data_IF_422785170476
#
_entry.id   IF_422785170476
#
_cell.length_a   1.000
_cell.length_b   1.000
_cell.length_c   1.000
_cell.angle_alpha   90.00
_cell.angle_beta   90.00
_cell.angle_gamma   90.00
#
_symmetry.space_group_name_H-M   'P 1'
#
loop_
_entity.id
_entity.type
_entity.pdbx_description
1 polymer ?
#
# COMPACT_ATOMS: atom_id res chain seq x y z
N UNK A 1 -23.51 15.10 48.03
CA UNK A 1 -22.21 15.67 47.34
C UNK A 1 -22.09 13.84 46.16
N UNK A 2 -21.89 12.80 46.37
CA UNK A 2 -21.69 11.63 46.06
C UNK A 2 -22.48 10.89 44.64
N UNK A 3 -23.46 11.31 45.40
CA UNK A 3 -24.84 10.88 43.71
C UNK A 3 -24.52 11.66 42.45
N UNK A 4 -24.17 12.99 42.63
CA UNK A 4 -24.07 13.72 41.05
C UNK A 4 -22.56 13.52 40.57
N UNK A 5 -21.87 13.45 41.23
CA UNK A 5 -20.27 13.13 40.65
C UNK A 5 -20.27 11.50 40.23
N UNK A 6 -20.97 10.70 40.71
CA UNK A 6 -21.11 9.11 39.85
C UNK A 6 -22.02 9.18 38.48
N UNK A 7 -23.43 9.86 38.38
CA UNK A 7 -24.31 10.28 37.09
C UNK A 7 -23.16 11.38 36.51
N UNK A 8 -22.62 12.05 36.93
CA UNK A 8 -21.58 12.87 35.59
C UNK A 8 -20.17 11.65 35.06
N UNK A 9 -20.05 10.83 36.03
CA UNK A 9 -19.11 9.78 35.40
C UNK A 9 -19.84 8.79 34.57
N UNK A 10 -20.91 8.44 34.82
CA UNK A 10 -21.15 7.06 33.64
C UNK A 10 -21.72 8.11 32.05
N UNK A 11 -22.04 9.73 32.21
CA UNK A 11 -22.51 10.14 31.69
C UNK A 11 -21.37 10.39 30.25
N UNK A 12 -20.01 10.65 31.52
CA UNK A 12 -19.10 11.20 30.45
C UNK A 12 -18.28 9.95 30.10
N UNK A 13 -18.44 8.38 30.65
CA UNK A 13 -18.23 7.35 30.27
C UNK A 13 -18.99 7.04 29.00
N UNK A 14 -20.78 7.08 29.22
CA UNK A 14 -21.50 7.13 27.83
C UNK A 14 -21.14 7.66 26.57
N UNK A 15 -20.96 9.19 26.68
CA UNK A 15 -20.27 9.81 25.91
C UNK A 15 -19.13 9.32 24.88
N UNK A 16 -18.15 9.05 25.98
CA UNK A 16 -16.71 8.54 25.13
C UNK A 16 -17.13 7.65 24.72
N UNK A 17 -18.39 6.04 24.74
CA UNK A 17 -18.16 5.42 24.38
C UNK A 17 -18.80 5.32 22.70
N UNK A 18 -20.12 6.50 22.83
CA UNK A 18 -20.54 6.76 21.38
C UNK A 18 -19.40 7.53 20.83
N UNK A 19 -19.55 8.14 20.99
CA UNK A 19 -18.33 9.14 20.07
C UNK A 19 -16.64 8.58 19.32
N UNK A 20 -16.34 7.57 20.46
CA UNK A 20 -15.22 6.52 20.05
C UNK A 20 -15.80 5.90 19.00
N UNK A 21 -16.84 4.94 18.48
CA UNK A 21 -17.43 4.47 17.64
C UNK A 21 -17.51 5.56 15.96
N UNK A 22 -17.92 6.41 16.22
CA UNK A 22 -18.88 7.15 15.25
C UNK A 22 -17.17 7.83 14.91
N UNK A 23 -15.99 8.26 15.70
CA UNK A 23 -14.68 8.77 15.42
C UNK A 23 -14.13 7.85 14.61
N UNK A 24 -14.38 6.26 14.88
CA UNK A 24 -13.47 5.17 14.28
C UNK A 24 -14.17 5.37 12.92
N UNK A 25 -15.34 4.75 12.52
CA UNK A 25 -16.07 5.08 11.41
C UNK A 25 -15.46 6.75 10.69
N UNK A 26 -15.21 7.49 11.26
CA UNK A 26 -14.76 8.41 9.82
C UNK A 26 -13.08 8.48 9.78
N UNK A 27 -12.72 7.79 10.89
CA UNK A 27 -11.32 7.46 10.34
C UNK A 27 -11.57 6.29 9.39
N UNK A 28 -12.10 4.94 9.43
CA UNK A 28 -11.90 4.09 8.33
C UNK A 28 -12.16 4.77 7.22
N UNK A 29 -13.25 5.46 6.73
CA UNK A 29 -13.57 6.50 5.50
C UNK A 29 -12.66 7.00 5.24
N UNK A 30 -11.71 8.27 5.67
CA UNK A 30 -10.72 8.82 5.66
C UNK A 30 -9.97 7.93 5.24
N UNK A 31 -9.50 6.59 5.96
CA UNK A 31 -8.50 5.96 5.30
C UNK A 31 -8.58 5.09 4.02
N UNK A 32 -9.63 4.92 3.76
CA UNK A 32 -10.08 3.95 2.77
C UNK A 32 -10.05 5.33 1.56
N UNK A 33 -10.26 6.37 2.01
CA UNK A 33 -10.35 7.51 0.72
C UNK A 33 -8.75 7.55 0.57
N UNK A 34 -8.34 7.98 1.10
CA UNK A 34 -6.24 8.13 0.72
C UNK A 34 -5.75 6.64 0.07
N UNK A 35 -6.39 5.39 0.99
CA UNK A 35 -5.70 4.54 -0.20
C UNK A 35 -6.50 4.06 -1.49
N UNK A 36 -7.48 4.75 -1.48
CA UNK A 36 -8.22 4.54 -2.61
C UNK A 36 -7.60 6.14 -3.52
N UNK A 37 -7.16 7.03 -3.39
CA UNK A 37 -6.64 8.37 -4.40
C UNK A 37 -5.39 7.88 -4.43
N UNK A 38 -4.59 7.54 -3.44
CA UNK A 38 -2.51 6.86 -3.29
C UNK A 38 -2.61 5.48 -4.26
N UNK A 39 -3.51 5.00 -4.06
CA UNK A 39 -3.36 3.30 -5.44
C UNK A 39 -4.43 3.11 -5.75
N UNK A 40 -4.18 3.86 -6.79
CA UNK A 40 -5.10 3.49 -7.56
C UNK A 40 -5.44 2.50 -8.61
N UNK A 41 -4.51 1.61 -8.78
CA UNK A 41 -4.78 0.17 -9.68
C UNK A 41 -4.69 -0.77 -8.64
N UNK A 42 -4.97 -1.71 -9.69
CA UNK A 42 -5.39 -2.96 -8.83
C UNK A 42 -4.09 -3.97 -9.12
N UNK A 43 -4.07 -5.39 -9.37
CA UNK A 43 -3.45 -6.29 -9.50
C UNK A 43 -3.50 -6.68 -11.36
N UNK A 44 -4.97 -6.77 -11.40
CA UNK A 44 -5.09 -7.05 -12.62
C UNK A 44 -5.53 -6.14 -13.84
N UNK A 45 -5.63 -4.84 -13.12
CA UNK A 45 -5.25 -3.43 -14.30
C UNK A 45 -3.68 -3.78 -14.82
N UNK A 46 -2.63 -4.10 -13.50
CA UNK A 46 -1.13 -3.91 -14.21
C UNK A 46 -1.03 -5.10 -15.05
N UNK A 47 -1.88 -6.27 -14.77
CA UNK A 47 -1.21 -7.19 -15.59
C UNK A 47 -1.89 -7.52 -16.98
N UNK A 48 -2.86 -6.72 -17.33
CA UNK A 48 -3.22 -6.24 -18.64
C UNK A 48 -2.42 -4.85 -19.01
N UNK A 49 -1.68 -4.39 -18.82
CA UNK A 49 -0.66 -3.50 -19.09
C UNK A 49 0.31 -4.45 -19.45
N UNK A 50 0.50 -5.68 -19.11
CA UNK A 50 1.19 -6.41 -20.01
C UNK A 50 1.18 -7.15 -20.93
N UNK A 51 0.04 -7.29 -21.67
CA UNK A 51 -0.79 -7.90 -22.86
C UNK A 51 -1.17 -6.74 -24.21
N UNK A 52 -0.89 -5.09 -23.57
CA UNK A 52 -1.55 -4.31 -24.42
C UNK A 52 -0.02 -3.81 -24.75
N UNK A 53 -0.21 -3.73 -26.60
CA UNK A 53 1.20 -3.18 -27.36
C UNK A 53 0.15 -1.89 -28.16
N UNK A 54 0.70 -0.56 -27.98
CA UNK A 54 1.23 0.34 -27.32
C UNK A 54 0.06 0.94 -26.73
N UNK A 55 0.93 1.46 -24.93
CA UNK A 55 -0.33 2.51 -24.09
C UNK A 55 0.43 3.41 -24.53
N UNK A 56 -0.31 4.26 -24.24
CA UNK A 56 -0.53 6.13 -24.37
C UNK A 56 -0.42 6.31 -22.72
N UNK A 57 0.99 7.09 -22.19
CA UNK A 57 0.88 7.61 -21.30
C UNK A 57 0.91 9.25 -21.11
N UNK A 58 -0.13 9.76 -21.00
CA UNK A 58 0.45 11.29 -20.98
C UNK A 58 1.03 12.16 -22.34
N UNK A 59 -0.15 11.27 -23.51
CA UNK A 59 0.09 11.71 -24.86
C UNK A 59 1.75 11.37 -25.66
N UNK A 60 2.09 10.63 -24.66
CA UNK A 60 3.67 9.49 -24.93
C UNK A 60 3.05 8.26 -25.72
N UNK A 61 3.60 7.57 -26.44
CA UNK A 61 3.04 6.41 -26.50
C UNK A 61 4.75 5.41 -25.91
N UNK A 62 4.19 4.56 -25.12
CA UNK A 62 5.52 3.48 -24.48
C UNK A 62 5.25 2.05 -25.36
N UNK A 63 6.03 1.42 -25.52
CA UNK A 63 6.14 -0.31 -25.88
C UNK A 63 6.70 -0.89 -24.78
N UNK A 64 5.85 -1.95 -24.34
CA UNK A 64 6.80 -2.40 -23.41
C UNK A 64 7.90 -3.40 -23.43
N UNK A 65 8.42 -3.19 -23.34
CA UNK A 65 10.36 -4.14 -23.69
C UNK A 65 10.10 -5.03 -23.30
N UNK A 66 10.55 -4.94 -21.18
CA UNK A 66 10.52 -6.56 -20.62
C UNK A 66 9.50 -5.68 -19.45
N UNK A 67 9.11 -6.66 -18.21
CA UNK A 67 8.41 -6.15 -17.18
C UNK A 67 8.64 -7.90 -16.03
N UNK A 68 8.51 -7.49 -14.74
CA UNK A 68 8.47 -8.19 -13.87
C UNK A 68 8.50 -8.01 -12.39
N UNK A 69 7.98 -8.81 -11.44
CA UNK A 69 7.35 -8.76 -10.08
C UNK A 69 7.66 -9.34 -9.21
N UNK A 70 7.78 -9.26 -8.34
CA UNK A 70 8.07 -9.70 -6.66
C UNK A 70 7.19 -11.17 -6.55
N UNK A 71 7.67 -12.28 -5.96
CA UNK A 71 7.30 -13.56 -5.93
C UNK A 71 6.21 -13.35 -5.13
N UNK A 72 5.90 -12.57 -4.32
CA UNK A 72 4.37 -12.06 -3.59
C UNK A 72 3.98 -11.13 -4.11
N UNK A 73 3.95 -10.54 -5.75
CA UNK A 73 3.40 -9.53 -5.95
C UNK A 73 3.11 -8.32 -5.08
N UNK A 74 4.05 -8.04 -4.22
CA UNK A 74 4.47 -6.94 -3.21
C UNK A 74 4.83 -5.93 -4.42
N UNK A 75 5.74 -5.91 -5.32
CA UNK A 75 5.97 -4.95 -6.70
C UNK A 75 5.79 -5.44 -7.44
N UNK A 76 5.38 -4.76 -8.85
CA UNK A 76 5.66 -4.40 -10.21
C UNK A 76 6.70 -3.69 -10.68
N UNK A 77 7.13 -4.50 -11.77
CA UNK A 77 8.45 -3.35 -12.65
C UNK A 77 8.05 -3.35 -14.33
N UNK A 78 7.80 -2.59 -14.86
CA UNK A 78 7.85 -2.40 -16.51
C UNK A 78 9.11 -1.47 -16.64
N UNK A 79 9.62 -2.23 -17.44
CA UNK A 79 10.83 -1.63 -18.82
C UNK A 79 9.68 -1.00 -20.05
N UNK A 80 10.00 -0.12 -20.32
CA UNK A 80 9.35 1.00 -21.39
C UNK A 80 10.09 1.57 -22.30
N UNK A 81 10.06 2.28 -23.36
CA UNK A 81 10.52 1.98 -24.55
C UNK A 81 9.57 3.41 -25.04
N UNK A 82 10.14 4.44 -25.32
CA UNK A 82 9.47 5.66 -26.30
C UNK A 82 10.13 5.27 -27.28
N UNK A 83 9.25 6.20 -28.65
CA UNK A 83 9.56 6.09 -29.78
C UNK A 83 10.90 6.43 -30.22
N UNK A 84 12.03 7.39 -29.41
CA UNK A 84 13.48 7.26 -30.13
C UNK A 84 14.29 6.37 -29.05
N UNK A 85 13.59 5.01 -29.19
CA UNK A 85 14.20 3.88 -27.85
C UNK A 85 15.04 4.36 -26.79
N UNK A 86 14.80 5.09 -25.93
CA UNK A 86 15.18 5.34 -24.51
C UNK A 86 14.31 4.87 -23.69
N UNK A 87 15.16 4.10 -22.94
CA UNK A 87 14.43 3.11 -22.33
C UNK A 87 14.14 3.89 -20.71
N UNK A 88 12.70 3.57 -20.07
CA UNK A 88 12.27 4.08 -18.66
C UNK A 88 11.97 2.89 -18.17
N UNK A 89 11.97 2.83 -16.62
CA UNK A 89 11.24 2.04 -15.47
C UNK A 89 10.38 2.76 -14.74
N UNK A 90 8.76 1.87 -14.82
CA UNK A 90 7.86 2.61 -14.35
C UNK A 90 8.06 1.38 -13.00
N UNK A 91 7.67 1.95 -12.03
CA UNK A 91 7.18 0.52 -10.73
C UNK A 91 5.83 0.81 -9.97
N UNK A 92 5.64 -0.35 -9.47
CA UNK A 92 3.95 -0.21 -8.76
C UNK A 92 4.44 -0.93 -7.43
N UNK A 93 3.58 -0.72 -6.59
CA UNK A 93 4.18 -0.84 -4.72
C UNK A 93 2.60 -1.07 -4.10
N UNK A 94 2.73 -2.88 -3.95
CA UNK A 94 1.29 -2.69 -3.07
C UNK A 94 1.33 -1.83 -2.02
N UNK A 95 -0.04 -2.06 -1.50
CA UNK A 95 -0.90 -1.43 -0.02
C UNK A 95 -0.76 -2.70 0.91
N UNK A 96 -0.40 -2.79 2.19
CA UNK A 96 -0.28 -3.73 3.01
C UNK A 96 -1.53 -4.85 2.94
N UNK A 97 -2.88 -3.91 2.86
CA UNK A 97 -3.53 -4.72 3.34
C UNK A 97 -4.92 -4.93 2.72
N UNK A 98 -5.05 -4.33 1.03
CA UNK A 98 -5.48 -4.68 -0.19
C UNK A 98 -4.73 -4.51 -1.28
N UNK A 99 -5.60 -5.22 -2.39
CA UNK A 99 -4.99 -5.53 -3.54
C UNK A 99 -4.82 -3.81 -4.41
N UNK A 100 -4.18 -3.03 -4.01
CA UNK A 100 -3.96 -1.89 -4.39
C UNK A 100 -2.64 -1.26 -4.78
N UNK A 101 -2.20 -1.03 -5.81
CA UNK A 101 -1.16 -0.08 -5.92
C UNK A 101 -0.37 1.31 -6.30
N UNK A 102 0.32 1.67 -5.51
CA UNK A 102 0.71 3.40 -6.16
C UNK A 102 1.86 2.67 -7.23
N UNK A 103 1.60 3.54 -8.38
CA UNK A 103 2.53 3.93 -9.18
C UNK A 103 3.46 4.79 -9.10
N UNK A 104 4.51 4.51 -9.54
CA UNK A 104 5.53 5.65 -8.78
C UNK A 104 6.28 6.12 -10.53
N UNK A 105 6.50 7.54 -10.66
CA UNK A 105 6.84 8.28 -11.91
C UNK A 105 7.92 7.36 -12.60
N UNK A 106 8.10 7.73 -13.92
CA UNK A 106 8.90 6.93 -15.07
C UNK A 106 10.02 7.28 -14.59
N UNK A 107 10.85 6.50 -15.05
CA UNK A 107 12.80 7.09 -14.70
C UNK A 107 13.17 6.60 -15.73
N UNK A 108 14.51 7.59 -16.16
CA UNK A 108 15.05 6.81 -17.67
C UNK A 108 15.71 5.73 -16.77
N UNK A 109 15.82 4.76 -17.70
CA UNK A 109 16.90 3.43 -17.07
C UNK A 109 18.20 2.49 -18.00
N UNK A 110 18.91 2.81 -17.41
CA UNK A 110 20.14 2.65 -18.45
C UNK A 110 20.50 0.97 -18.26
N UNK A 111 20.89 0.73 -19.47
CA UNK A 111 22.31 -0.72 -19.14
C UNK A 111 22.74 -0.73 -18.21
N UNK A 112 22.87 -2.01 -17.41
CA UNK A 112 23.17 -1.80 -16.31
C UNK A 112 22.69 -0.99 -14.85
N UNK A 113 22.42 -0.04 -15.22
CA UNK A 113 21.00 0.49 -14.19
C UNK A 113 20.85 -0.12 -12.98
N UNK A 114 20.94 0.15 -11.66
CA UNK A 114 20.60 -0.36 -10.93
C UNK A 114 19.26 0.44 -9.75
N UNK A 115 18.91 -0.78 -9.66
CA UNK A 115 17.50 0.37 -8.66
C UNK A 115 16.89 0.10 -7.30
N UNK A 116 17.10 0.49 -6.63
CA UNK A 116 16.61 -0.30 -5.39
C UNK A 116 16.08 0.83 -4.86
N UNK A 117 14.50 -0.75 -4.49
CA UNK A 117 13.58 -0.46 -3.88
C UNK A 117 13.18 -0.92 -3.02
N UNK A 118 12.21 -0.02 -1.21
CA UNK A 118 12.01 -0.95 -0.72
C UNK A 118 10.47 -0.91 -0.80
N UNK A 119 9.60 -2.23 -0.64
CA UNK A 119 8.45 -2.34 -0.30
C UNK A 119 7.89 -2.72 0.95
N UNK A 120 6.65 -2.77 1.48
CA UNK A 120 6.51 -3.73 2.44
C UNK A 120 7.01 -4.45 3.10
N UNK A 121 7.47 -5.36 2.11
CA UNK A 121 7.28 -6.94 2.46
C UNK A 121 9.51 -6.97 2.05
N UNK A 122 9.89 -6.41 1.33
CA UNK A 122 10.71 -6.78 0.70
C UNK A 122 11.92 -5.63 0.48
N UNK A 123 12.97 -5.83 0.34
CA UNK A 123 14.05 -4.90 -0.16
C UNK A 123 14.06 -5.56 -1.66
N UNK A 124 13.94 -4.72 -2.58
CA UNK A 124 14.20 -5.32 -4.48
C UNK A 124 15.32 -4.57 -5.04
N UNK A 125 16.53 -5.18 -5.33
CA UNK A 125 17.14 -4.78 -6.54
C UNK A 125 16.70 -5.12 -8.04
N UNK A 126 16.31 -3.86 -8.26
CA UNK A 126 16.39 -4.50 -9.69
C UNK A 126 17.57 -3.84 -10.81
N UNK A 127 17.58 -4.52 -12.05
CA UNK A 127 19.10 -4.22 -12.89
C UNK A 127 18.44 -4.71 -13.86
N UNK A 128 18.46 -3.23 -15.06
CA UNK A 128 18.47 -3.79 -16.54
C UNK A 128 19.78 -4.39 -17.08
N UNK A 129 19.47 -5.08 -17.48
CA UNK A 129 20.56 -6.22 -18.35
C UNK A 129 20.05 -6.73 -19.66
N UNK A 130 21.03 -5.79 -20.54
CA UNK A 130 20.46 -5.64 -22.17
C UNK A 130 18.73 -5.93 -22.36
N UNK A 131 18.24 -4.80 -21.84
CA UNK A 131 16.51 -4.88 -21.91
C UNK A 131 15.80 -6.06 -21.57
N UNK A 132 16.50 -6.17 -20.30
CA UNK A 132 15.71 -7.30 -19.79
C UNK A 132 15.49 -6.82 -17.80
N UNK A 133 14.63 -7.27 -16.99
CA UNK A 133 14.76 -7.14 -15.73
C UNK A 133 15.10 -8.30 -15.12
N UNK A 134 15.90 -7.71 -13.98
CA UNK A 134 17.05 -9.36 -13.05
C UNK A 134 16.38 -8.58 -11.97
N UNK A 135 15.57 -9.55 -11.19
CA UNK A 135 15.36 -8.97 -9.74
C UNK A 135 16.02 -10.13 -8.24
N UNK A 136 16.43 -9.09 -7.36
CA UNK A 136 16.75 -9.63 -6.21
C UNK A 136 16.28 -8.88 -5.40
N UNK A 137 15.85 -10.09 -4.31
CA UNK A 137 14.68 -9.18 -3.66
C UNK A 137 15.23 -10.53 -2.10
N UNK A 138 15.54 -9.69 -1.00
CA UNK A 138 15.60 -9.68 0.22
C UNK A 138 14.27 -9.30 1.17
N UNK A 139 13.73 -10.20 1.85
CA UNK A 139 12.32 -10.34 2.54
C UNK A 139 13.19 -9.49 3.82
N UNK A 140 12.21 -8.33 3.97
CA UNK A 140 12.24 -7.49 5.51
C UNK A 140 11.21 -7.89 6.47
N UNK A 141 11.46 -7.84 7.54
CA UNK A 141 10.54 -7.94 8.31
C UNK A 141 10.03 -6.04 8.96
N UNK A 142 9.18 -6.13 8.32
CA UNK A 142 8.24 -5.22 8.46
C UNK A 142 7.52 -4.57 9.96
N UNK A 143 8.90 -4.13 11.23
CA UNK A 143 8.15 -3.54 12.30
C UNK A 143 6.69 -3.32 12.63
N UNK A 144 6.30 -2.51 11.78
CA UNK A 144 5.06 -1.87 11.25
C UNK A 144 3.89 -2.43 11.40
N UNK A 145 4.00 -3.76 10.61
CA UNK A 145 3.03 -4.94 10.73
C UNK A 145 2.66 -5.37 11.98
N UNK A 146 3.70 -5.33 12.52
CA UNK A 146 4.02 -5.98 14.51
C UNK A 146 3.04 -4.65 15.06
N UNK A 147 3.56 -3.63 14.67
CA UNK A 147 2.67 -2.00 15.94
C UNK A 147 1.13 -2.36 15.19
N UNK A 148 1.45 -2.69 14.18
CA UNK A 148 -0.35 -2.51 13.92
C UNK A 148 -1.18 -3.79 14.66
N UNK A 149 -0.56 -5.14 14.53
CA UNK A 149 -1.42 -5.77 15.29
C UNK A 149 -1.66 -5.82 16.35
N UNK A 150 -0.32 -5.17 16.98
CA UNK A 150 -0.30 -4.94 18.63
C UNK A 150 -1.46 -4.07 18.91
N UNK A 151 -1.24 -2.86 18.29
CA UNK A 151 -2.55 -1.83 18.18
C UNK A 151 -4.10 -2.55 18.09
N UNK A 152 -4.27 -3.67 17.26
CA UNK A 152 -5.56 -3.90 16.93
C UNK A 152 -5.98 -4.66 18.03
N UNK A 153 -4.96 -6.05 18.71
CA UNK A 153 -5.38 -6.46 19.93
C UNK A 153 -5.20 -5.95 21.06
N UNK A 154 -4.73 -4.76 21.12
CA UNK A 154 -5.49 -4.13 21.76
C UNK A 154 -6.75 -3.29 22.02
N UNK A 155 -7.08 -2.87 21.01
CA UNK A 155 -8.46 -2.43 20.58
C UNK A 155 -9.22 -3.47 21.24
N UNK A 156 -8.95 -4.99 20.10
CA UNK A 156 -10.09 -5.85 20.54
C UNK A 156 -10.49 -6.08 22.41
N UNK A 157 -9.06 -6.64 22.82
CA UNK A 157 -9.03 -6.47 24.41
C UNK A 157 -10.00 -5.49 25.39
N UNK A 158 -9.94 -4.00 24.48
CA UNK A 158 -10.42 -2.80 25.27
C UNK A 158 -12.13 -2.85 25.23
N UNK A 159 -12.45 -3.32 23.73
CA UNK A 159 -13.56 -3.80 23.46
C UNK A 159 -14.61 -4.78 24.27
N UNK A 160 -14.19 -5.74 24.13
CA UNK A 160 -14.46 -7.08 25.25
C UNK A 160 -13.92 -6.71 26.89
N UNK A 161 -13.36 -6.58 27.44
CA UNK A 161 -13.18 -5.50 28.83
C UNK A 161 -14.73 -5.02 28.39
N UNK A 162 -14.71 -3.85 28.14
CA UNK A 162 -15.76 -3.30 27.84
C UNK A 162 -17.19 -4.12 27.72
N UNK A 163 -17.31 -4.71 27.37
CA UNK A 163 -18.48 -5.70 27.05
C UNK A 163 -18.68 -6.77 28.10
N UNK A 164 -17.31 -7.57 29.02
CA UNK A 164 -17.67 -8.17 29.96
C UNK A 164 -18.35 -7.46 31.41
N UNK A 165 -17.60 -5.98 31.93
CA UNK A 165 -17.95 -4.88 32.86
C UNK A 165 -19.10 -4.48 31.92
N UNK A 166 -19.99 -4.63 31.41
CA UNK A 166 -21.73 -4.53 31.30
C UNK A 166 -22.40 -5.56 31.62
N UNK A 167 -21.96 -6.66 31.80
CA UNK A 167 -22.62 -7.65 32.78
C UNK A 167 -22.52 -7.69 34.14
#
# INVERSE_FOLDING_TARGET
>A
MYAKAKVCMEWVKFMTRKYDIGMFLVYIIILCLIVSHKYPQNSENLMKMTSDDPFVIENKEFTLADYAYTENKSSFFFLLKDENDNTYIMSATKFPLVDRYELFDRKIFYDKEILEKKDFYNKVVVVNENDKLVLQEKKIFPIQYLCIVLTAVVLIIRILAGFIKKR
#
